data_IF_616281992861
#
_entry.id   IF_616281992861
#
_cell.length_a   1.000
_cell.length_b   1.000
_cell.length_c   1.000
_cell.angle_alpha   90.00
_cell.angle_beta   90.00
_cell.angle_gamma   90.00
#
_symmetry.space_group_name_H-M   'P 1'
#
loop_
_entity.id
_entity.type
_entity.pdbx_description
1 polymer ?
#
# COMPACT_ATOMS: atom_id res chain seq x y z
N UNK A 1 11.58 -0.64 4.47
CA UNK A 1 10.36 -0.82 4.93
C UNK A 1 9.87 -1.25 3.62
N UNK A 2 8.97 -2.08 3.69
CA UNK A 2 8.30 -2.97 2.86
C UNK A 2 7.56 -1.63 1.59
N UNK A 3 6.55 -1.42 0.74
CA UNK A 3 5.84 -0.86 0.21
C UNK A 3 4.85 -1.63 -0.41
N UNK A 4 3.81 -1.53 -0.67
CA UNK A 4 2.67 -2.37 -1.43
C UNK A 4 1.77 -1.91 -2.42
N UNK A 5 2.24 -1.56 -3.68
CA UNK A 5 1.57 -0.78 -4.85
C UNK A 5 -0.13 -1.69 -5.32
N UNK A 6 -0.90 -1.13 -5.33
CA UNK A 6 -2.35 -1.24 -5.80
C UNK A 6 -1.68 -1.84 -7.55
N UNK A 7 -2.25 -2.68 -8.07
CA UNK A 7 -1.83 -2.89 -9.46
C UNK A 7 -2.66 -2.21 -10.56
N UNK A 8 -3.80 -1.44 -10.18
CA UNK A 8 -5.13 -0.67 -10.81
C UNK A 8 -5.28 0.70 -10.64
N UNK A 9 -4.36 1.19 -9.61
CA UNK A 9 -4.28 3.09 -9.67
C UNK A 9 -3.01 3.27 -9.72
N UNK A 10 -1.99 2.20 -9.13
CA UNK A 10 -0.33 2.46 -8.81
C UNK A 10 -0.27 2.91 -7.40
N UNK A 11 -1.21 2.91 -6.82
CA UNK A 11 -1.23 3.72 -5.27
C UNK A 11 -0.51 2.80 -4.47
N UNK A 12 0.35 3.23 -3.59
CA UNK A 12 1.79 2.80 -2.62
C UNK A 12 1.73 2.92 -1.40
N UNK A 13 1.24 1.97 -0.73
CA UNK A 13 1.51 1.85 0.49
C UNK A 13 2.29 1.33 1.08
N UNK A 14 3.31 2.58 1.53
CA UNK A 14 4.85 2.94 2.65
C UNK A 14 4.37 2.41 4.22
N UNK A 15 5.16 1.20 4.74
CA UNK A 15 4.79 1.18 5.81
C UNK A 15 5.48 2.13 6.80
N UNK A 16 6.43 2.56 6.28
CA UNK A 16 7.45 4.48 6.77
C UNK A 16 6.10 5.54 6.86
N UNK A 17 5.42 5.33 6.01
CA UNK A 17 4.59 6.66 5.86
C UNK A 17 2.99 6.17 6.52
N UNK A 18 2.60 4.67 6.42
CA UNK A 18 1.19 4.71 6.81
C UNK A 18 0.41 5.21 5.91
N UNK A 19 -1.28 5.17 6.52
CA UNK A 19 -1.79 5.65 5.36
C UNK A 19 -2.63 6.66 6.38
N UNK A 20 -2.41 7.58 7.17
CA UNK A 20 -3.20 8.52 7.77
C UNK A 20 -4.68 8.96 7.71
N UNK A 21 -5.16 9.02 6.41
CA UNK A 21 -5.82 9.75 5.96
C UNK A 21 -7.00 8.14 6.63
N UNK A 22 -6.91 7.22 6.52
CA UNK A 22 -7.76 5.48 7.20
C UNK A 22 -7.41 5.78 8.57
N UNK A 23 -6.63 6.27 9.31
CA UNK A 23 -6.40 5.70 10.69
C UNK A 23 -4.89 4.95 10.47
N UNK A 24 -4.25 4.66 9.92
CA UNK A 24 -3.18 3.84 9.80
C UNK A 24 -2.01 4.72 10.16
N UNK A 25 -1.13 5.36 11.40
CA UNK A 25 -0.30 6.18 11.05
C UNK A 25 1.08 5.97 10.61
N UNK A 26 2.04 6.25 10.45
CA UNK A 26 3.66 6.34 10.01
C UNK A 26 4.09 5.39 11.28
N UNK A 27 4.50 4.31 10.50
CA UNK A 27 5.21 3.03 11.42
C UNK A 27 3.87 1.72 11.38
N UNK A 28 2.62 1.68 10.70
CA UNK A 28 1.89 0.89 10.80
C UNK A 28 2.31 -0.17 9.64
N UNK A 29 2.98 -1.71 10.31
CA UNK A 29 3.20 -2.48 9.36
C UNK A 29 1.61 -3.09 8.70
N UNK A 30 2.28 -3.40 7.38
CA UNK A 30 1.14 -3.98 6.56
C UNK A 30 0.20 -5.38 7.23
N UNK A 31 1.20 -6.13 7.97
CA UNK A 31 0.43 -7.35 8.85
C UNK A 31 -0.77 -6.81 9.73
N UNK A 32 -0.18 -5.56 10.03
CA UNK A 32 -1.32 -4.74 11.33
C UNK A 32 -2.44 -4.50 9.93
N UNK A 33 -2.49 -4.19 9.08
CA UNK A 33 -3.64 -3.57 8.62
C UNK A 33 -4.82 -5.05 7.88
N UNK A 34 -6.00 -4.70 8.22
CA UNK A 34 -7.12 -5.55 8.16
C UNK A 34 -7.27 -6.21 6.46
N UNK A 35 -7.93 -7.24 5.98
CA UNK A 35 -7.53 -7.79 4.98
C UNK A 35 -8.25 -7.54 4.13
N UNK A 36 -9.72 -7.01 4.34
CA UNK A 36 -11.00 -6.04 4.06
C UNK A 36 -10.42 -4.86 3.79
N UNK A 37 -9.02 -4.36 4.15
CA UNK A 37 -8.80 -3.30 3.65
C UNK A 37 -8.78 -2.79 2.09
N UNK A 38 -9.82 -1.67 2.01
CA UNK A 38 -9.94 -1.30 0.81
C UNK A 38 -8.45 -0.35 0.02
N UNK A 39 -7.98 -0.38 -1.18
CA UNK A 39 -7.23 0.78 -1.83
C UNK A 39 -8.02 1.97 -1.81
N UNK A 40 -7.65 3.07 -1.02
CA UNK A 40 -7.99 4.15 -0.44
C UNK A 40 -7.96 5.16 -1.75
N UNK A 41 -7.06 5.00 -3.20
CA UNK A 41 -7.45 5.61 -3.90
C UNK A 41 -8.52 5.50 -4.95
N UNK A 42 -8.97 4.06 -5.54
CA UNK A 42 -9.67 3.67 -6.32
C UNK A 42 -10.63 2.95 -5.70
N UNK A 43 -10.51 2.36 -4.21
CA UNK A 43 -11.71 1.22 -3.83
C UNK A 43 -11.94 0.27 -4.33
N UNK A 44 -11.02 -0.23 -5.13
CA UNK A 44 -11.70 -1.19 -6.37
C UNK A 44 -11.06 -3.11 -5.49
N UNK A 45 -9.46 -2.56 -5.25
CA UNK A 45 -9.30 -3.67 -4.79
C UNK A 45 -8.87 -3.36 -3.33
N UNK A 46 -8.66 -4.94 -2.75
CA UNK A 46 -8.36 -5.15 -1.42
C UNK A 46 -6.94 -5.21 -1.12
N UNK A 47 -6.56 -5.40 0.36
CA UNK A 47 -5.01 -5.28 0.86
C UNK A 47 -4.68 -6.73 0.05
N UNK A 48 -5.63 -7.73 -0.44
CA UNK A 48 -5.01 -9.10 -0.69
C UNK A 48 -4.83 -8.45 -2.20
N UNK A 49 -4.93 -8.16 -2.86
CA UNK A 49 -4.13 -8.05 -4.41
C UNK A 49 -3.27 -6.81 -4.26
N UNK A 50 -2.52 -6.45 -3.17
CA UNK A 50 -1.68 -4.99 -3.49
C UNK A 50 -0.29 -6.37 -4.08
N UNK A 51 0.70 -5.70 -4.43
CA UNK A 51 1.79 -6.61 -4.96
C UNK A 51 2.65 -5.38 -4.00
N UNK A 52 3.53 -6.81 -3.45
CA UNK A 52 4.73 -6.42 -2.79
C UNK A 52 6.08 -5.58 -3.65
N UNK A 53 5.96 -4.13 -3.12
CA UNK A 53 7.22 -3.52 -4.43
C UNK A 53 8.01 -3.09 -2.92
N UNK A 54 9.51 -3.80 -3.47
CA UNK A 54 10.81 -3.51 -3.20
C UNK A 54 11.08 -2.15 -3.40
N UNK A 55 10.71 -0.75 -2.85
CA UNK A 55 11.10 0.03 -4.01
C UNK A 55 12.75 0.56 -4.40
N UNK A 56 12.55 -0.29 -5.04
CA UNK A 56 13.82 -0.39 -6.59
C UNK A 56 13.30 0.53 -7.23
N UNK A 57 13.87 2.11 -7.10
CA UNK A 57 13.95 2.97 -8.27
C UNK A 57 14.51 2.21 -9.80
N UNK A 58 13.31 1.83 -10.19
CA UNK A 58 14.14 1.24 -12.13
C UNK A 58 12.79 1.04 -12.54
N UNK A 59 12.09 1.92 -13.18
CA UNK A 59 11.30 1.75 -14.26
C UNK A 59 11.91 3.01 -15.42
N UNK A 60 12.76 2.72 -16.16
CA UNK A 60 13.25 3.05 -17.09
C UNK A 60 12.26 3.44 -18.70
N UNK A 61 12.11 4.13 -18.91
CA UNK A 61 12.35 4.83 -20.43
C UNK A 61 12.21 6.34 -20.90
#
# INVERSE_FOLDING_TARGET
MSAYRCPVCEYVYDEATGAPREGFPAGTQWDSIPEDWCCPDCGVREKLDFEKTATTAGGTT
#
